data_IF_141933506174
#
_entry.id   IF_141933506174
#
_cell.length_a   1.000
_cell.length_b   1.000
_cell.length_c   1.000
_cell.angle_alpha   90.00
_cell.angle_beta   90.00
_cell.angle_gamma   90.00
#
_symmetry.space_group_name_H-M   'P 1'
#
loop_
_entity.id
_entity.type
_entity.pdbx_description
1 polymer ?
#
# COMPACT_ATOMS: atom_id res chain seq x y z
N UNK A 1 5.44 14.65 16.01
CA UNK A 1 4.74 15.54 15.10
C UNK A 1 6.24 16.15 14.21
N UNK A 2 6.96 16.93 14.85
CA UNK A 2 8.62 17.63 13.94
C UNK A 2 9.20 16.67 13.01
N UNK A 3 9.30 15.34 13.35
CA UNK A 3 9.89 14.43 12.54
C UNK A 3 9.23 13.96 11.71
N UNK A 4 8.02 13.87 11.51
CA UNK A 4 6.85 13.43 10.33
C UNK A 4 7.07 14.26 9.92
N UNK A 5 6.43 15.69 10.15
CA UNK A 5 6.61 16.39 9.09
C UNK A 5 7.38 17.07 8.01
N UNK A 6 9.18 17.03 9.16
CA UNK A 6 10.17 16.91 8.03
C UNK A 6 10.36 16.04 6.97
N UNK A 7 10.20 14.46 7.65
CA UNK A 7 10.41 13.54 6.51
C UNK A 7 9.03 13.64 5.41
N UNK A 8 8.03 14.57 5.11
CA UNK A 8 7.21 14.55 4.43
C UNK A 8 7.18 15.30 3.38
N UNK A 9 8.16 16.40 3.72
CA UNK A 9 8.42 17.86 3.22
C UNK A 9 9.84 17.74 2.37
N UNK A 10 10.41 16.64 2.79
CA UNK A 10 11.90 15.99 2.33
C UNK A 10 11.54 14.95 1.36
N UNK A 11 10.15 13.93 1.27
CA UNK A 11 9.48 13.32 0.39
C UNK A 11 9.13 14.08 -1.05
N UNK A 12 8.40 14.94 0.06
CA UNK A 12 7.56 15.89 -1.46
C UNK A 12 8.34 16.89 -2.21
N UNK A 13 9.76 17.27 -1.73
CA UNK A 13 10.28 18.36 -2.41
C UNK A 13 11.45 17.53 -2.93
N UNK A 14 12.54 16.94 -2.39
CA UNK A 14 13.51 16.11 -2.67
C UNK A 14 12.98 14.73 -3.63
N UNK A 15 12.41 14.03 -3.30
CA UNK A 15 11.74 12.89 -3.67
C UNK A 15 11.35 12.82 -4.99
N UNK A 16 10.05 13.55 -4.42
CA UNK A 16 8.88 13.70 -5.86
C UNK A 16 9.22 15.10 -6.50
N UNK A 17 10.07 16.07 -5.95
CA UNK A 17 10.32 17.42 -6.67
C UNK A 17 11.58 17.34 -7.78
N UNK A 18 11.64 18.54 -8.01
CA UNK A 18 12.78 18.72 -9.40
C UNK A 18 13.85 19.08 -8.56
N UNK A 19 14.80 18.12 -8.87
CA UNK A 19 16.26 18.52 -7.83
C UNK A 19 16.75 19.96 -8.51
N UNK A 20 16.27 20.74 -8.66
CA UNK A 20 16.22 22.51 -9.44
C UNK A 20 15.99 23.13 -8.44
N UNK A 21 15.27 22.96 -7.94
CA UNK A 21 14.56 24.30 -6.97
C UNK A 21 14.18 23.92 -5.77
N UNK A 22 15.19 23.07 -4.81
CA UNK A 22 14.91 23.14 -3.74
C UNK A 22 14.84 24.47 -2.69
N UNK A 23 13.51 24.31 -2.51
CA UNK A 23 13.31 25.85 -1.10
C UNK A 23 12.90 25.89 -0.19
N UNK A 24 12.98 26.42 0.84
CA UNK A 24 13.19 26.40 2.25
C UNK A 24 11.49 26.64 2.50
N UNK A 25 11.18 27.98 1.90
CA UNK A 25 9.58 28.07 1.97
C UNK A 25 8.70 27.02 1.14
N UNK A 26 9.13 26.49 0.22
CA UNK A 26 8.14 25.52 -0.44
C UNK A 26 7.94 24.29 1.00
N UNK A 27 8.89 23.58 1.78
CA UNK A 27 9.38 23.03 2.73
C UNK A 27 8.32 23.36 3.64
N UNK A 28 8.41 24.54 4.23
CA UNK A 28 7.25 24.90 5.09
C UNK A 28 5.68 25.17 4.85
N UNK A 29 5.71 25.16 3.56
CA UNK A 29 3.81 24.88 2.71
C UNK A 29 3.71 23.43 3.06
N UNK A 30 4.55 22.49 2.51
CA UNK A 30 4.49 21.22 2.69
C UNK A 30 4.33 20.76 4.31
N UNK A 31 4.57 21.41 5.34
CA UNK A 31 4.49 21.30 6.66
C UNK A 31 2.90 21.48 7.01
N UNK A 32 2.90 22.74 6.44
CA UNK A 32 1.39 23.58 6.72
C UNK A 32 -0.08 22.51 6.39
N UNK A 33 0.69 22.22 5.16
CA UNK A 33 -0.75 21.33 4.34
C UNK A 33 -0.86 20.09 5.19
N UNK A 34 0.30 19.13 5.13
CA UNK A 34 0.20 18.31 6.39
C UNK A 34 -0.09 18.20 7.32
N UNK A 35 0.10 19.44 8.12
CA UNK A 35 -0.51 19.78 9.54
C UNK A 35 -2.01 19.61 9.25
N UNK A 36 -2.73 20.71 8.34
CA UNK A 36 -4.19 21.01 8.08
C UNK A 36 -4.67 19.68 7.80
N UNK A 37 -4.21 19.10 6.60
CA UNK A 37 -4.46 17.78 6.22
C UNK A 37 -4.48 16.37 7.02
N UNK A 38 -3.90 16.43 7.78
CA UNK A 38 -3.69 15.40 8.84
C UNK A 38 -4.17 15.76 10.19
N UNK A 39 -4.47 16.79 10.60
CA UNK A 39 -5.47 16.95 11.79
C UNK A 39 -7.25 17.21 11.07
N UNK A 40 -7.30 17.64 10.18
CA UNK A 40 -8.49 17.22 9.25
C UNK A 40 -9.38 16.36 10.02
N UNK A 41 -8.84 14.60 9.28
CA UNK A 41 -9.54 13.61 9.85
C UNK A 41 -9.53 13.56 11.16
N UNK A 42 -9.18 14.21 12.18
CA UNK A 42 -9.02 13.51 13.41
C UNK A 42 -10.66 14.18 13.96
N UNK A 43 -11.31 15.46 13.74
CA UNK A 43 -12.67 16.05 13.80
C UNK A 43 -13.74 14.79 13.20
N UNK A 44 -13.35 13.92 12.26
CA UNK A 44 -14.19 12.75 11.83
C UNK A 44 -14.35 11.86 12.76
N UNK A 45 -15.64 10.88 13.21
CA UNK A 45 -15.72 9.49 13.53
C UNK A 45 -14.80 8.64 13.52
N UNK A 46 -14.95 7.38 14.34
CA UNK A 46 -14.08 6.10 14.19
C UNK A 46 -13.77 6.03 12.71
N UNK A 47 -14.54 6.28 11.60
CA UNK A 47 -14.42 6.32 10.31
C UNK A 47 -12.34 6.47 10.17
N UNK A 48 -11.63 6.93 10.42
CA UNK A 48 -10.68 7.32 10.22
C UNK A 48 -9.47 6.07 10.62
N UNK A 49 -10.10 5.53 11.27
CA UNK A 49 -9.35 3.74 11.36
C UNK A 49 -9.71 2.97 10.48
N UNK A 50 -11.18 2.74 10.08
CA UNK A 50 -11.21 1.96 8.89
C UNK A 50 -10.77 2.82 7.31
N UNK A 51 -10.14 4.10 7.05
CA UNK A 51 -9.27 4.62 6.08
C UNK A 51 -7.93 4.19 6.13
N UNK A 52 -7.13 4.30 7.79
CA UNK A 52 -5.57 3.87 7.34
C UNK A 52 -5.59 2.17 7.66
N UNK A 53 -7.40 1.56 7.80
CA UNK A 53 -6.81 0.08 7.62
C UNK A 53 -6.93 -0.64 6.24
N UNK A 54 -8.06 0.29 5.60
CA UNK A 54 -8.50 -0.05 4.13
C UNK A 54 -7.07 0.33 3.15
N UNK A 55 -6.29 1.26 3.61
CA UNK A 55 -5.15 1.63 2.96
C UNK A 55 -4.07 0.77 3.18
N UNK A 56 -3.43 -0.25 4.52
CA UNK A 56 -2.84 -0.82 5.34
C UNK A 56 -3.41 -2.24 4.40
N UNK A 57 -4.35 -2.39 4.06
CA UNK A 57 -5.10 -3.98 2.98
C UNK A 57 -4.10 -3.46 1.63
N UNK A 58 -4.14 -2.08 1.30
CA UNK A 58 -3.68 -1.93 -0.30
C UNK A 58 -2.16 -1.64 -0.60
N UNK A 59 -1.64 -2.03 1.00
CA UNK A 59 0.33 -1.93 0.88
C UNK A 59 0.02 -3.51 1.12
N UNK A 60 -0.23 -3.89 1.18
CA UNK A 60 0.14 -5.32 1.24
C UNK A 60 0.65 -5.76 0.58
N UNK A 61 0.77 -5.69 -0.80
CA UNK A 61 1.46 -5.68 -2.14
C UNK A 61 2.60 -5.63 -1.97
N UNK A 62 3.22 -4.91 -1.13
CA UNK A 62 4.52 -4.15 -0.95
C UNK A 62 5.14 -5.11 0.12
N UNK A 63 4.43 -6.25 0.96
CA UNK A 63 5.10 -7.27 1.47
C UNK A 63 6.04 -8.18 1.36
N UNK A 64 5.68 -9.14 0.73
CA UNK A 64 6.90 -9.95 -0.25
C UNK A 64 7.94 -9.12 -0.61
N UNK A 65 7.56 -8.14 -1.46
CA UNK A 65 8.94 -6.91 -2.12
C UNK A 65 9.80 -6.27 -0.89
N UNK A 66 9.51 -6.48 0.12
CA UNK A 66 10.58 -5.86 1.49
C UNK A 66 10.96 -7.19 1.49
N UNK A 67 10.46 -8.25 1.57
CA UNK A 67 10.83 -9.42 2.35
C UNK A 67 11.71 -10.60 1.72
N UNK A 68 11.47 -10.31 0.60
CA UNK A 68 12.37 -10.85 -0.57
C UNK A 68 13.45 -9.62 -1.41
N UNK A 69 14.06 -8.57 -0.77
CA UNK A 69 14.36 -7.31 -1.47
C UNK A 69 15.54 -7.85 -1.67
N UNK A 70 16.36 -9.40 -1.72
CA UNK A 70 17.70 -9.57 -2.00
C UNK A 70 17.23 -10.74 -3.03
N UNK A 71 16.00 -10.96 -3.30
CA UNK A 71 15.91 -12.20 -4.48
C UNK A 71 15.92 -11.15 -5.74
N UNK A 72 16.40 -12.13 -6.86
CA UNK A 72 16.53 -11.26 -8.33
C UNK A 72 15.11 -11.53 -8.88
N UNK A 73 14.44 -10.56 -8.28
CA UNK A 73 13.04 -10.58 -9.02
C UNK A 73 12.67 -9.93 -10.53
N UNK A 74 11.82 -10.31 -11.43
CA UNK A 74 11.81 -9.68 -12.39
C UNK A 74 11.11 -8.17 -11.55
N UNK A 75 10.66 -6.76 -12.86
CA UNK A 75 9.66 -6.24 -12.75
C UNK A 75 8.51 -6.07 -12.63
N UNK A 76 8.46 -7.52 -13.65
CA UNK A 76 6.51 -7.96 -13.43
C UNK A 76 6.48 -8.49 -12.43
N UNK A 77 6.83 -8.68 -11.18
CA UNK A 77 6.91 -9.46 -9.65
C UNK A 77 6.60 -8.09 -8.46
N UNK A 78 7.20 -7.23 -9.57
CA UNK A 78 6.65 -5.78 -7.90
C UNK A 78 5.63 -5.73 -9.00
N UNK A 79 4.88 -5.30 -9.85
CA UNK A 79 3.94 -4.58 -10.39
C UNK A 79 2.60 -6.11 -9.92
N UNK A 80 2.85 -7.29 -10.24
CA UNK A 80 1.79 -8.05 -9.63
C UNK A 80 1.41 -7.86 -8.21
N UNK A 81 2.16 -7.72 -7.52
CA UNK A 81 2.24 -7.83 -5.95
C UNK A 81 1.63 -6.73 -6.04
N UNK A 82 2.24 -4.94 -6.29
CA UNK A 82 1.42 -3.78 -5.60
C UNK A 82 -0.01 -4.21 -6.52
N UNK A 83 0.18 -4.49 -7.27
CA UNK A 83 -1.69 -3.83 -7.92
C UNK A 83 -2.28 -5.23 -7.47
N UNK A 84 -2.05 -5.94 -7.25
CA UNK A 84 -2.78 -7.46 -6.42
C UNK A 84 -3.27 -6.56 -5.15
N UNK A 85 -2.19 -5.82 -4.20
CA UNK A 85 -2.58 -5.36 -3.02
C UNK A 85 -3.88 -4.32 -3.59
N UNK A 86 -3.34 -3.24 -4.03
CA UNK A 86 -4.43 -2.50 -4.31
C UNK A 86 -5.88 -3.06 -4.86
N UNK A 87 -6.22 -4.01 -5.44
CA UNK A 87 -7.01 -4.54 -6.22
C UNK A 87 -8.08 -5.17 -4.86
N UNK A 88 -7.21 -5.86 -4.23
CA UNK A 88 -8.21 -6.55 -2.55
C UNK A 88 -8.07 -4.93 -1.77
N UNK A 89 -7.83 -4.31 -1.78
CA UNK A 89 -8.55 -3.15 -1.16
C UNK A 89 -9.40 -2.24 -1.24
N UNK A 90 -9.55 -2.19 -3.10
CA UNK A 90 -10.41 -1.36 -3.86
C UNK A 90 -11.65 -2.70 -3.63
N UNK A 91 -11.87 -4.01 -3.27
CA UNK A 91 -12.40 -4.74 -3.29
C UNK A 91 -13.00 -4.57 -1.82
N UNK A 92 -12.15 -4.80 -0.64
CA UNK A 92 -13.12 -4.43 0.55
C UNK A 92 -13.38 -2.88 0.79
N UNK A 93 -12.86 -1.66 -0.39
CA UNK A 93 -14.14 -0.79 0.24
C UNK A 93 -15.34 -0.52 -0.81
N UNK A 94 -15.12 -1.33 -1.48
CA UNK A 94 -16.48 -1.83 -2.32
C UNK A 94 -17.31 -2.42 -1.70
N UNK A 95 -17.19 -3.24 -0.79
CA UNK A 95 -17.86 -4.62 0.34
C UNK A 95 -18.08 -5.46 -1.06
N UNK A 96 -16.86 -5.90 -1.85
CA UNK A 96 -17.51 -6.55 -3.36
C UNK A 96 -16.99 -8.23 -2.53
N UNK A 97 -16.53 -8.47 -1.53
CA UNK A 97 -15.97 -9.69 -1.01
C UNK A 97 -17.60 -10.61 -0.46
N UNK A 98 -17.50 -11.45 -1.42
CA UNK A 98 -18.60 -12.64 -1.47
C UNK A 98 -18.63 -13.65 -0.13
N UNK A 99 -19.75 -13.27 0.72
CA UNK A 99 -20.31 -13.96 2.03
C UNK A 99 -19.55 -15.11 2.55
N UNK A 100 -19.54 -16.35 1.11
CA UNK A 100 -19.06 -17.53 1.63
C UNK A 100 -17.60 -17.23 2.13
N UNK A 101 -16.68 -16.25 1.65
CA UNK A 101 -15.37 -16.19 1.97
C UNK A 101 -14.84 -15.39 3.53
N UNK A 102 -15.75 -15.11 3.88
CA UNK A 102 -16.09 -14.65 5.04
C UNK A 102 -15.24 -16.26 6.06
N UNK A 103 -14.20 -15.49 6.85
CA UNK A 103 -13.99 -16.98 7.60
C UNK A 103 -14.11 -16.93 9.59
N UNK A 104 -14.93 -15.78 9.41
CA UNK A 104 -15.69 -15.65 10.69
C UNK A 104 -16.60 -14.86 10.69
N UNK A 105 -17.45 -14.18 12.03
CA UNK A 105 -18.49 -14.15 11.88
C UNK A 105 -18.42 -13.16 12.96
N UNK A 106 -18.70 -11.71 12.15
CA UNK A 106 -18.01 -10.09 13.01
C UNK A 106 -18.09 -9.49 12.52
N UNK A 107 -18.51 -8.04 12.90
CA UNK A 107 -17.97 -6.54 12.24
C UNK A 107 -16.96 -6.44 11.25
N UNK A 108 -15.74 -7.19 11.66
CA UNK A 108 -14.23 -7.32 11.40
C UNK A 108 -14.39 -8.37 10.01
N UNK A 109 -15.11 -9.19 10.02
CA UNK A 109 -15.19 -10.77 8.99
C UNK A 109 -14.38 -10.51 7.68
N UNK A 110 -14.79 -9.85 6.96
CA UNK A 110 -14.28 -8.96 5.99
C UNK A 110 -13.16 -8.06 5.49
N UNK A 111 -12.98 -7.57 6.63
CA UNK A 111 -11.67 -7.11 6.77
C UNK A 111 -10.42 -8.12 6.83
N UNK A 112 -10.94 -9.16 8.01
CA UNK A 112 -9.69 -10.16 8.60
C UNK A 112 -9.30 -11.47 6.94
N UNK A 113 -11.03 -11.62 6.42
CA UNK A 113 -11.01 -12.72 5.26
C UNK A 113 -9.87 -11.82 4.39
N UNK A 114 -10.33 -11.01 3.90
CA UNK A 114 -8.95 -9.95 2.74
C UNK A 114 -8.07 -9.84 2.72
N UNK A 115 -7.41 -9.59 4.37
CA UNK A 115 -5.76 -9.32 4.76
C UNK A 115 -5.26 -10.99 4.37
N UNK A 116 -5.85 -11.95 4.75
CA UNK A 116 -5.73 -13.33 4.70
C UNK A 116 -5.20 -13.68 3.40
N UNK A 117 -6.04 -13.61 2.17
CA UNK A 117 -6.23 -13.77 1.15
C UNK A 117 -5.59 -12.81 0.07
N UNK A 118 -5.81 -11.37 0.58
CA UNK A 118 -4.97 -10.63 -0.22
C UNK A 118 -3.42 -11.36 0.18
N UNK A 119 -2.59 -10.95 1.20
CA UNK A 119 -1.35 -11.70 1.91
C UNK A 119 -0.94 -12.78 0.79
N UNK A 120 -1.63 -14.15 0.88
CA UNK A 120 -1.70 -14.96 0.12
C UNK A 120 -1.49 -14.91 -1.29
N UNK A 121 -2.32 -14.00 -1.96
CA UNK A 121 -2.48 -13.54 -3.34
C UNK A 121 -1.05 -12.67 -3.93
N UNK A 122 -0.68 -11.81 -2.84
CA UNK A 122 0.08 -10.57 -3.14
C UNK A 122 1.45 -11.70 -3.18
N UNK A 123 1.83 -12.46 -2.38
CA UNK A 123 2.87 -13.50 -2.41
C UNK A 123 2.54 -14.76 -3.44
N UNK A 124 1.91 -14.96 -4.42
CA UNK A 124 1.52 -15.89 -4.97
C UNK A 124 2.08 -14.86 -6.07
N UNK A 125 1.03 -13.79 -6.36
CA UNK A 125 1.64 -12.77 -7.64
C UNK A 125 3.24 -12.74 -7.83
N UNK A 126 3.50 -12.35 -6.63
CA UNK A 126 4.92 -11.82 -7.04
C UNK A 126 6.02 -12.86 -6.74
N UNK A 127 5.38 -14.42 -6.60
CA UNK A 127 6.21 -15.75 -7.42
C UNK A 127 5.95 -16.17 -8.75
N UNK A 128 4.52 -15.67 -9.40
CA UNK A 128 3.90 -16.01 -10.57
C UNK A 128 5.43 -16.12 -11.85
N UNK A 129 6.10 -14.51 -12.05
CA UNK A 129 6.80 -14.58 -13.13
C UNK A 129 8.14 -15.64 -12.95
N UNK A 130 8.31 -16.30 -11.73
CA UNK A 130 9.37 -16.91 -12.02
C UNK A 130 9.13 -18.10 -12.53
N UNK A 131 7.85 -18.82 -12.35
CA UNK A 131 6.95 -20.09 -12.88
C UNK A 131 7.27 -19.99 -14.29
N UNK A 132 6.66 -18.63 -15.15
CA UNK A 132 6.74 -18.16 -16.12
C UNK A 132 8.36 -17.67 -16.93
N UNK A 133 8.72 -17.54 -16.24
CA UNK A 133 10.75 -17.32 -16.68
C UNK A 133 11.19 -18.92 -16.62
N UNK A 134 11.13 -19.85 -15.52
CA UNK A 134 11.47 -21.60 -16.30
C UNK A 134 11.06 -22.03 -17.40
N UNK A 135 9.85 -21.57 -18.05
CA UNK A 135 9.18 -22.14 -19.09
C UNK A 135 10.15 -21.14 -20.64
N UNK A 136 10.92 -20.23 -20.36
CA UNK A 136 11.17 -19.32 -21.67
C UNK A 136 13.04 -20.33 -22.23
N UNK A 137 13.70 -20.69 -20.89
CA UNK A 137 14.93 -20.81 -20.91
C UNK A 137 15.13 -22.53 -21.28
N UNK A 138 13.78 -23.14 -21.99
CA UNK A 138 14.00 -24.59 -22.09
C UNK A 138 13.52 -24.78 -23.83
N UNK A 139 13.46 -23.50 -24.77
CA UNK A 139 13.25 -24.42 -25.96
C UNK A 139 14.63 -23.75 -26.74
#
# INVERSE_FOLDING_TARGET
>A
MDSTFSSVSKLAIVDLGRKRTISLSRGRWVMLLTAVGGTTPLFLTPEILSATTISGTMVLGLAPIFLFWKFPAPKLSYHLALWTGIVCGIILTLNLLPPPLYLTTGKYADLFAINIYGTILCFGAYFLPFLWKEKEVVL
#
